data_IF_495434964346
#
_entry.id   IF_495434964346
#
_cell.length_a   1.000
_cell.length_b   1.000
_cell.length_c   1.000
_cell.angle_alpha   90.00
_cell.angle_beta   90.00
_cell.angle_gamma   90.00
#
_symmetry.space_group_name_H-M   'P 1'
#
loop_
_entity.id
_entity.type
_entity.pdbx_description
1 polymer ?
#
# COMPACT_ATOMS: atom_id res chain seq x y z
N UNK A 1 7.10 -8.30 -6.65
CA UNK A 1 7.77 -8.62 -5.36
C UNK A 1 7.26 -10.01 -4.75
N UNK A 2 7.41 -10.16 -3.97
CA UNK A 2 6.67 -11.38 -2.31
C UNK A 2 6.28 -10.66 -1.35
N UNK A 3 5.35 -10.83 -0.77
CA UNK A 3 4.97 -10.46 0.71
C UNK A 3 4.97 -11.70 1.24
N UNK A 4 5.13 -11.66 2.36
CA UNK A 4 4.60 -13.09 3.99
C UNK A 4 4.34 -12.34 4.66
N UNK A 5 3.06 -12.53 5.32
CA UNK A 5 2.13 -11.49 6.11
C UNK A 5 1.75 -13.12 7.29
N UNK A 6 1.67 -12.64 8.62
CA UNK A 6 0.97 -13.67 9.39
C UNK A 6 -0.45 -13.32 9.39
N UNK A 7 -1.36 -14.11 9.39
CA UNK A 7 -2.96 -14.07 9.09
C UNK A 7 -3.30 -13.63 10.51
N UNK A 8 -2.54 -14.08 11.42
CA UNK A 8 -3.14 -13.91 13.07
C UNK A 8 -3.03 -12.60 13.09
N UNK A 9 -2.09 -11.68 12.16
CA UNK A 9 -2.28 -9.82 12.75
C UNK A 9 -3.24 -9.44 12.02
N UNK A 10 -3.90 -10.45 11.40
CA UNK A 10 -5.52 -9.62 10.59
C UNK A 10 -6.43 -9.82 11.25
N UNK A 11 -6.72 -9.17 12.81
CA UNK A 11 -7.72 -9.18 13.46
C UNK A 11 -8.76 -8.11 12.78
N UNK A 12 -10.09 -8.45 12.78
CA UNK A 12 -11.63 -7.80 12.03
C UNK A 12 -10.81 -6.56 10.67
N UNK A 13 -10.65 -7.24 10.15
CA UNK A 13 -10.21 -6.69 8.80
C UNK A 13 -9.35 -5.77 8.54
N UNK A 14 -9.54 -4.25 9.18
CA UNK A 14 -8.73 -3.15 9.57
C UNK A 14 -7.74 -3.57 10.28
N UNK A 15 -6.02 -3.62 9.58
CA UNK A 15 -5.48 -4.19 10.74
C UNK A 15 -4.05 -3.31 10.16
N UNK A 16 -3.24 -3.40 11.34
CA UNK A 16 -1.75 -2.93 11.09
C UNK A 16 -1.33 -4.69 11.38
N UNK A 17 -0.14 -4.71 10.79
CA UNK A 17 0.76 -5.80 10.07
C UNK A 17 2.17 -5.39 9.50
N UNK A 18 3.22 -6.61 9.66
CA UNK A 18 3.97 -6.63 9.14
C UNK A 18 4.25 -7.33 8.34
N UNK A 19 4.12 -6.63 7.01
CA UNK A 19 4.88 -8.23 5.75
C UNK A 19 6.29 -7.89 5.76
N UNK A 20 6.66 -9.02 5.74
CA UNK A 20 8.15 -9.45 5.17
C UNK A 20 8.16 -9.63 3.63
N UNK A 21 8.65 -9.12 3.23
CA UNK A 21 8.67 -8.49 1.98
C UNK A 21 10.07 -8.86 1.21
N UNK A 22 10.41 -8.83 0.23
CA UNK A 22 11.49 -9.09 -0.64
C UNK A 22 11.10 -9.20 -2.33
N UNK A 23 12.55 -8.80 -3.14
CA UNK A 23 12.30 -8.77 -4.51
C UNK A 23 11.82 -9.84 -5.23
N UNK A 24 11.30 -10.22 -6.35
CA UNK A 24 11.20 -11.39 -7.10
C UNK A 24 11.07 -11.40 -8.33
N UNK A 25 11.53 -11.32 -9.36
CA UNK A 25 11.91 -11.27 -11.07
C UNK A 25 10.81 -11.57 -11.38
N UNK A 26 10.22 -11.12 -12.70
CA UNK A 26 9.20 -11.85 -13.44
C UNK A 26 8.96 -13.35 -13.71
N UNK A 27 10.05 -13.96 -13.59
CA UNK A 27 10.18 -14.90 -13.56
C UNK A 27 10.19 -16.44 -12.21
N UNK A 28 9.84 -15.32 -11.40
CA UNK A 28 9.81 -15.56 -9.83
C UNK A 28 10.84 -16.00 -9.14
N UNK A 29 11.71 -15.73 -9.33
CA UNK A 29 13.17 -16.14 -8.39
C UNK A 29 13.30 -15.00 -7.81
N UNK A 30 14.18 -14.94 -6.50
CA UNK A 30 14.21 -14.10 -5.27
C UNK A 30 15.47 -13.30 -5.45
N UNK A 31 15.36 -11.72 -5.18
CA UNK A 31 16.60 -11.51 -5.75
C UNK A 31 17.01 -10.15 -4.56
N UNK A 32 17.71 -10.90 -3.73
CA UNK A 32 18.17 -10.20 -2.37
C UNK A 32 17.38 -10.54 -0.62
N UNK A 33 17.80 -9.66 -0.06
CA UNK A 33 17.40 -10.26 1.46
C UNK A 33 15.57 -10.01 1.64
N UNK A 34 15.25 -10.66 2.60
CA UNK A 34 13.62 -10.21 3.24
C UNK A 34 13.70 -8.99 3.87
N UNK A 35 13.19 -7.92 3.85
CA UNK A 35 13.07 -7.13 4.70
C UNK A 35 11.24 -6.49 5.26
N UNK A 36 11.38 -6.13 6.69
CA UNK A 36 9.93 -5.80 7.23
C UNK A 36 9.29 -4.63 6.24
N UNK A 37 8.20 -4.53 6.04
CA UNK A 37 7.14 -3.15 5.90
C UNK A 37 6.14 -3.30 6.61
N UNK A 38 6.10 -2.16 7.76
CA UNK A 38 5.07 -1.51 8.12
C UNK A 38 4.09 -0.92 7.59
N UNK A 39 2.37 -2.01 7.67
CA UNK A 39 1.60 -2.02 6.33
C UNK A 39 0.16 -1.77 7.41
N UNK A 40 -0.20 -0.59 7.33
CA UNK A 40 -1.67 0.11 7.96
C UNK A 40 -2.50 0.09 6.91
N UNK A 41 -3.99 -1.20 6.98
CA UNK A 41 -4.92 -0.31 5.58
C UNK A 41 -5.65 0.33 6.94
N UNK A 42 -5.77 1.51 6.69
CA UNK A 42 -6.80 3.12 7.22
C UNK A 42 -7.99 2.13 7.09
N UNK A 43 -8.60 2.37 5.58
CA UNK A 43 -10.04 1.62 4.80
C UNK A 43 -9.96 1.08 4.34
N UNK A 44 -10.97 0.31 3.77
CA UNK A 44 -11.44 -0.56 2.80
C UNK A 44 -12.66 -1.19 2.54
N UNK A 45 -13.20 -1.17 1.62
CA UNK A 45 -14.47 -2.34 1.44
C UNK A 45 -14.10 -3.61 0.52
N UNK A 46 -13.35 -4.01 0.59
CA UNK A 46 -12.24 -5.25 -0.01
C UNK A 46 -12.77 -5.30 -1.21
N UNK A 47 -13.93 -4.28 -1.47
CA UNK A 47 -14.05 -4.59 -3.46
C UNK A 47 -13.93 -3.62 -4.27
N UNK A 48 -13.59 -2.51 -4.05
CA UNK A 48 -13.39 -1.30 -4.93
C UNK A 48 -12.13 -0.70 -4.62
N UNK A 49 -11.73 -0.52 -3.50
CA UNK A 49 -10.48 0.53 -2.85
C UNK A 49 -10.04 0.37 -1.64
N UNK A 50 -8.72 0.73 -1.64
CA UNK A 50 -8.20 0.31 0.02
C UNK A 50 -7.43 1.71 0.07
N UNK A 51 -7.32 2.52 1.51
CA UNK A 51 -6.16 3.57 1.71
C UNK A 51 -5.67 3.06 2.77
N UNK A 52 -4.33 2.95 2.66
CA UNK A 52 -2.91 2.30 2.96
C UNK A 52 -1.99 3.44 3.67
N UNK A 53 -1.30 2.79 4.53
CA UNK A 53 -0.34 3.65 5.10
C UNK A 53 1.15 2.46 4.97
N UNK A 54 2.27 2.63 4.28
CA UNK A 54 3.00 1.87 4.39
C UNK A 54 4.25 2.69 4.89
N UNK A 55 5.40 1.96 5.73
CA UNK A 55 6.73 2.26 5.94
C UNK A 55 7.87 1.25 5.67
N UNK A 56 8.43 1.12 5.16
CA UNK A 56 9.52 0.62 4.88
C UNK A 56 10.72 1.12 6.22
N UNK A 57 11.60 0.36 6.57
CA UNK A 57 12.71 0.93 7.42
C UNK A 57 13.89 0.69 7.03
N UNK A 58 14.02 1.72 5.40
CA UNK A 58 14.93 2.07 4.90
C UNK A 58 16.33 2.94 6.16
N UNK A 59 17.17 2.89 6.23
CA UNK A 59 18.10 3.60 7.29
C UNK A 59 17.62 4.32 8.16
N UNK A 60 18.11 5.16 8.82
CA UNK A 60 17.39 6.05 10.04
C UNK A 60 16.16 6.77 9.60
N UNK A 61 15.77 7.61 8.87
CA UNK A 61 14.81 8.30 8.19
C UNK A 61 13.35 7.09 8.22
N UNK A 62 13.54 5.83 7.54
CA UNK A 62 12.70 5.23 6.62
C UNK A 62 11.68 5.97 5.73
N UNK A 63 11.14 5.26 4.83
CA UNK A 63 10.12 5.65 3.98
C UNK A 63 9.03 5.25 3.55
N UNK A 64 8.16 6.07 4.64
CA UNK A 64 7.04 6.22 4.69
C UNK A 64 5.55 6.99 3.18
N UNK A 65 5.14 6.05 3.19
CA UNK A 65 3.96 6.90 2.08
C UNK A 65 2.69 6.08 2.15
N UNK A 66 1.59 6.84 1.83
CA UNK A 66 0.23 6.92 2.10
C UNK A 66 -0.18 6.53 0.52
N UNK A 67 -0.98 5.16 -0.09
CA UNK A 67 -1.41 4.36 -1.07
C UNK A 67 -3.16 4.99 -1.14
N UNK A 68 -3.41 5.68 -2.37
CA UNK A 68 -4.90 4.84 -3.00
C UNK A 68 -5.26 4.65 -3.79
N UNK A 69 -5.27 2.74 -3.21
CA UNK A 69 -5.32 2.04 -4.30
C UNK A 69 -6.88 1.93 -4.82
N UNK A 70 -7.36 1.32 -6.02
CA UNK A 70 -8.45 1.24 -6.79
C UNK A 70 -8.35 0.21 -7.85
N UNK A 71 -9.51 -0.56 -7.45
CA UNK A 71 -9.61 -1.97 -8.59
C UNK A 71 -10.23 -1.29 -10.13
N UNK A 72 -10.89 0.26 -9.99
CA UNK A 72 -10.97 0.66 -11.25
C UNK A 72 -9.78 1.82 -11.51
N UNK A 73 -9.38 1.60 -13.01
CA UNK A 73 -8.46 2.60 -13.49
C UNK A 73 -9.44 3.87 -13.09
N UNK A 74 -8.53 5.03 -12.97
CA UNK A 74 -9.05 6.75 -13.17
C UNK A 74 -10.38 6.75 -12.27
N UNK A 75 -11.18 5.95 -11.56
CA UNK A 75 -11.75 6.20 -10.84
C UNK A 75 -11.55 6.01 -8.97
N UNK A 76 -11.77 7.31 -8.56
CA UNK A 76 -12.02 7.47 -7.37
C UNK A 76 -12.88 7.10 -6.22
N UNK A 77 -13.00 6.14 -5.72
CA UNK A 77 -13.76 6.03 -4.72
C UNK A 77 -14.70 7.10 -3.85
N UNK A 78 -15.72 7.15 -3.35
CA UNK A 78 -16.58 8.11 -3.10
C UNK A 78 -16.34 8.37 -1.16
N UNK A 79 -15.80 7.11 -0.60
CA UNK A 79 -15.15 7.58 0.41
C UNK A 79 -13.38 7.56 0.83
N UNK A 80 -12.71 8.01 -0.21
CA UNK A 80 -11.28 8.25 -0.35
C UNK A 80 -11.19 9.62 0.37
N UNK A 81 -12.00 10.74 -0.01
CA UNK A 81 -12.14 12.16 0.53
C UNK A 81 -12.34 12.48 2.12
N UNK A 82 -13.28 11.87 2.27
CA UNK A 82 -13.91 11.52 4.04
C UNK A 82 -12.38 11.09 4.58
N UNK A 83 -11.60 9.83 4.03
CA UNK A 83 -10.79 9.43 4.75
C UNK A 83 -9.91 10.20 5.03
N UNK A 84 -9.30 10.77 3.88
CA UNK A 84 -8.52 12.03 3.46
C UNK A 84 -8.58 13.09 4.51
N UNK A 85 -9.58 13.77 4.30
CA UNK A 85 -10.00 14.95 5.77
C UNK A 85 -9.79 14.16 7.29
N UNK A 86 -10.11 13.20 7.65
CA UNK A 86 -9.94 12.65 8.22
C UNK A 86 -8.14 12.42 9.27
N UNK A 87 -7.70 12.66 8.08
CA UNK A 87 -5.79 12.00 8.29
C UNK A 87 -5.31 13.68 7.91
N UNK A 88 -6.25 14.73 7.62
CA UNK A 88 -5.69 15.88 7.20
C UNK A 88 -4.78 15.89 5.96
N UNK A 89 -4.69 15.21 5.08
CA UNK A 89 -4.31 14.91 3.96
C UNK A 89 -5.47 15.63 2.54
N UNK A 90 -4.69 15.72 1.69
CA UNK A 90 -5.23 16.55 0.46
C UNK A 90 -5.12 15.58 -0.83
N UNK A 91 -5.98 15.11 -1.44
CA UNK A 91 -6.16 14.42 -2.72
C UNK A 91 -4.84 15.12 -3.99
N UNK A 92 -4.47 16.23 -3.73
CA UNK A 92 -3.88 16.83 -4.37
C UNK A 92 -2.35 17.03 -4.53
N UNK A 93 -2.25 15.74 -2.70
CA UNK A 93 -0.61 15.79 -2.34
C UNK A 93 -0.21 14.13 -2.85
N UNK A 94 -1.10 13.28 -3.40
CA UNK A 94 -0.95 12.34 -4.07
C UNK A 94 -0.51 12.75 -5.59
N UNK A 95 0.64 11.55 -5.91
CA UNK A 95 0.77 11.12 -7.67
C UNK A 95 -0.03 10.31 -8.01
N UNK A 96 -0.27 10.79 -8.95
CA UNK A 96 -1.47 9.71 -9.71
C UNK A 96 -0.51 9.11 -10.77
N UNK A 97 -0.46 7.42 -10.16
CA UNK A 97 1.02 6.63 -10.86
C UNK A 97 0.57 5.91 -12.35
N UNK A 98 -1.05 6.25 -12.74
CA UNK A 98 -1.57 6.19 -14.26
C UNK A 98 -0.92 7.17 -15.24
N UNK A 99 0.43 7.31 -15.15
CA UNK A 99 0.96 8.28 -16.41
C UNK A 99 1.40 7.58 -17.64
N UNK A 100 1.40 7.96 -18.76
CA UNK A 100 1.81 7.60 -20.16
C UNK A 100 2.90 7.14 -19.40
N UNK A 101 3.75 6.26 -19.51
CA UNK A 101 5.84 5.28 -19.26
C UNK A 101 5.24 4.80 -17.70
N UNK A 102 4.23 4.93 -17.32
CA UNK A 102 4.15 3.92 -16.23
C UNK A 102 3.72 2.69 -16.72
N UNK A 103 4.81 1.61 -16.84
CA UNK A 103 4.16 0.07 -17.19
C UNK A 103 3.32 -0.81 -16.09
N UNK A 104 2.44 -1.68 -16.27
CA UNK A 104 2.04 -2.23 -15.32
C UNK A 104 3.20 -3.94 -15.39
N UNK A 105 3.56 -3.67 -14.09
CA UNK A 105 4.31 -4.49 -13.78
C UNK A 105 3.59 -6.42 -13.76
#
# INVERSE_FOLDING_TARGET
>A
MEMIINSNEFQNGTGKFIAQTRPVDKEGNTEGPIYPVRTTIIDTDYSNYAVEHKCVPLSEDGLCVYLILSRKPYVLDTNVEPILNKLELKLQDFILMNKPGCAEA
#
